data_IF_313658167480
#
_entry.id   IF_313658167480
#
_cell.length_a   1.000
_cell.length_b   1.000
_cell.length_c   1.000
_cell.angle_alpha   90.00
_cell.angle_beta   90.00
_cell.angle_gamma   90.00
#
_symmetry.space_group_name_H-M   'P 1'
#
loop_
_entity.id
_entity.type
_entity.pdbx_description
1 polymer ?
#
# COMPACT_ATOMS: atom_id res chain seq x y z
N UNK A 1 9.38 -10.08 41.15
CA UNK A 1 9.19 -10.73 39.35
C UNK A 1 9.87 -10.17 38.15
N UNK A 2 10.25 -10.16 37.33
CA UNK A 2 10.72 -10.04 35.59
C UNK A 2 9.51 -10.06 34.86
N UNK A 3 8.58 -9.27 34.64
CA UNK A 3 7.59 -9.08 33.81
C UNK A 3 7.68 -9.68 32.35
N UNK A 4 7.33 -10.36 31.51
CA UNK A 4 7.70 -11.14 30.19
C UNK A 4 7.64 -10.26 29.75
N UNK A 5 7.70 -9.26 28.60
CA UNK A 5 7.78 -8.22 27.87
C UNK A 5 7.06 -9.15 26.55
N UNK A 6 5.76 -8.41 26.34
CA UNK A 6 5.21 -9.17 25.28
C UNK A 6 5.40 -8.24 24.02
N UNK A 7 5.85 -9.26 23.11
CA UNK A 7 6.30 -8.12 21.66
C UNK A 7 4.36 -8.11 20.62
N UNK A 8 4.24 -7.07 20.48
CA UNK A 8 3.02 -6.41 19.50
C UNK A 8 3.93 -6.42 18.05
N UNK A 9 2.87 -6.89 16.88
CA UNK A 9 3.00 -6.63 15.95
C UNK A 9 2.02 -5.20 15.12
N UNK A 10 2.43 -4.47 14.81
CA UNK A 10 1.27 -3.56 14.15
C UNK A 10 1.51 -3.54 12.75
N UNK A 11 0.81 -4.23 11.76
CA UNK A 11 0.64 -3.85 10.13
C UNK A 11 -0.42 -2.81 10.11
N UNK A 12 0.41 -1.83 8.93
CA UNK A 12 -0.22 -1.15 8.59
C UNK A 12 -1.01 -1.80 6.91
N UNK A 13 -2.53 -1.33 7.01
CA UNK A 13 -3.09 -2.20 5.58
C UNK A 13 -4.47 -1.29 5.86
N UNK A 14 -4.91 -1.16 4.52
CA UNK A 14 -6.62 -0.99 3.60
C UNK A 14 -7.16 -2.78 3.48
N UNK A 15 -8.01 -2.85 3.69
CA UNK A 15 -8.78 -3.90 3.29
C UNK A 15 -9.29 -3.09 1.70
N UNK A 16 -9.27 -3.48 0.32
CA UNK A 16 -9.82 -3.23 -0.62
C UNK A 16 -10.34 -4.07 -1.10
N UNK A 17 -11.69 -3.73 -1.02
CA UNK A 17 -12.73 -3.80 -2.04
C UNK A 17 -12.66 -3.59 -3.18
N UNK A 18 -11.83 -3.89 -4.72
CA UNK A 18 -12.16 -3.66 -5.85
C UNK A 18 -13.27 -2.89 -6.10
N UNK A 19 -13.90 -3.37 -5.94
CA UNK A 19 -16.04 -3.25 -6.20
C UNK A 19 -16.56 -3.72 -5.28
N UNK A 20 -17.82 -2.84 -4.41
CA UNK A 20 -18.43 -3.67 -3.86
C UNK A 20 -19.57 -1.96 -4.13
N UNK A 21 -20.15 -1.24 -3.00
CA UNK A 21 -20.94 -0.13 -3.26
C UNK A 21 -20.38 0.56 -4.52
N UNK A 22 -19.79 0.88 -4.94
CA UNK A 22 -19.10 1.77 -6.23
C UNK A 22 -17.98 0.80 -7.16
N UNK A 23 -17.99 0.65 -8.21
CA UNK A 23 -17.91 -0.20 -9.27
C UNK A 23 -15.90 0.38 -9.45
N UNK A 24 -15.33 -0.36 -10.20
CA UNK A 24 -14.00 -0.17 -9.96
C UNK A 24 -13.30 0.69 -10.24
N UNK A 25 -14.29 1.52 -11.50
CA UNK A 25 -14.21 2.85 -12.10
C UNK A 25 -13.62 3.75 -11.19
N UNK A 26 -14.76 3.98 -9.93
CA UNK A 26 -14.49 5.16 -8.78
C UNK A 26 -13.48 4.77 -7.91
N UNK A 27 -13.19 3.25 -7.74
CA UNK A 27 -12.55 3.19 -6.60
C UNK A 27 -11.07 3.21 -7.34
N UNK A 28 -10.79 2.85 -8.02
CA UNK A 28 -9.42 3.01 -8.71
C UNK A 28 -8.66 4.28 -8.82
N UNK A 29 -9.64 5.22 -8.53
CA UNK A 29 -9.46 6.83 -8.71
C UNK A 29 -8.99 7.08 -7.63
N UNK A 30 -8.73 5.85 -6.39
CA UNK A 30 -8.22 6.48 -4.89
C UNK A 30 -6.47 6.12 -4.72
N UNK A 31 -6.31 5.00 -5.84
CA UNK A 31 -4.83 4.32 -5.59
C UNK A 31 -3.85 5.47 -5.83
N UNK A 32 -3.58 6.38 -6.92
CA UNK A 32 -3.10 7.13 -6.70
C UNK A 32 -2.64 7.97 -5.75
N UNK A 33 -3.63 8.51 -5.26
CA UNK A 33 -3.21 9.49 -4.10
C UNK A 33 -3.14 8.12 -2.31
N UNK A 34 -2.99 7.40 -2.74
CA UNK A 34 -2.84 5.96 -1.60
C UNK A 34 -1.39 5.95 -1.94
N UNK A 35 -0.73 5.67 -3.39
CA UNK A 35 0.72 5.29 -3.78
C UNK A 35 1.49 6.80 -3.04
N UNK A 36 1.13 7.89 -3.77
CA UNK A 36 1.31 9.43 -3.02
C UNK A 36 1.80 9.54 -1.53
N UNK A 37 0.41 9.55 -0.98
CA UNK A 37 0.72 9.62 0.57
C UNK A 37 1.69 8.73 0.96
N UNK A 38 1.81 6.93 0.89
CA UNK A 38 2.81 6.53 1.03
C UNK A 38 4.42 6.65 1.08
N UNK A 39 4.88 7.57 -0.30
CA UNK A 39 5.85 8.21 -0.29
C UNK A 39 6.05 9.13 0.52
N UNK A 40 5.19 10.00 0.93
CA UNK A 40 5.45 11.15 1.59
C UNK A 40 6.00 10.61 2.88
N UNK A 41 5.19 9.41 3.63
CA UNK A 41 5.02 8.68 4.82
C UNK A 41 6.30 7.86 4.94
N UNK A 42 6.95 7.54 3.69
CA UNK A 42 8.44 6.69 3.66
C UNK A 42 9.24 8.14 4.24
N UNK A 43 9.26 8.99 3.48
CA UNK A 43 9.87 9.97 3.66
C UNK A 43 9.96 10.66 4.36
N UNK A 44 8.99 10.71 5.62
CA UNK A 44 9.30 10.95 7.11
C UNK A 44 9.61 9.93 8.22
N UNK A 45 9.47 8.59 7.77
CA UNK A 45 9.54 7.17 8.38
C UNK A 45 10.24 6.22 7.48
N UNK A 46 11.50 6.62 7.23
CA UNK A 46 12.31 5.83 6.38
C UNK A 46 12.31 3.98 6.93
N UNK A 47 11.69 3.80 8.05
CA UNK A 47 10.60 2.45 8.37
C UNK A 47 9.29 1.83 8.39
N UNK A 48 9.01 2.79 7.83
CA UNK A 48 7.21 2.32 7.60
C UNK A 48 7.12 1.30 6.26
N UNK A 49 6.37 0.12 6.81
CA UNK A 49 5.65 -0.25 5.72
C UNK A 49 4.22 -0.45 5.70
N UNK A 50 4.17 -1.01 4.86
CA UNK A 50 2.43 -0.96 4.26
C UNK A 50 1.95 -2.32 3.20
N UNK A 51 1.13 -2.92 3.79
CA UNK A 51 0.67 -4.31 3.37
C UNK A 51 -0.82 -3.60 2.37
N UNK A 52 -0.46 -3.72 0.81
CA UNK A 52 -1.55 -3.68 0.12
C UNK A 52 -2.39 -5.27 0.06
N UNK A 53 -3.12 -5.11 0.96
CA UNK A 53 -4.34 -6.33 1.29
C UNK A 53 -3.74 -7.57 0.09
N UNK A 54 -2.93 -8.05 0.15
CA UNK A 54 -2.40 -9.43 -0.12
C UNK A 54 -2.90 -9.87 -1.87
N UNK A 55 -2.86 -8.36 -2.37
CA UNK A 55 -3.39 -8.69 -3.90
C UNK A 55 -2.46 -7.72 -4.52
N UNK A 56 -2.23 -8.24 -5.90
CA UNK A 56 -1.65 -7.42 -7.13
C UNK A 56 -2.38 -6.92 -7.84
N UNK A 57 -3.53 -6.90 -7.62
CA UNK A 57 -4.88 -6.61 -8.82
C UNK A 57 -4.84 -4.92 -8.71
N UNK A 58 -5.09 -4.40 -7.64
CA UNK A 58 -4.94 -3.26 -7.48
C UNK A 58 -3.39 -2.52 -8.17
N UNK A 59 -2.47 -3.01 -8.44
CA UNK A 59 -1.25 -2.25 -9.11
C UNK A 59 -1.41 -2.36 -10.41
N UNK A 60 -2.53 -3.17 -11.07
CA UNK A 60 -2.73 -3.37 -11.97
C UNK A 60 -3.59 -2.55 -12.59
N UNK A 61 -4.50 -2.12 -11.56
CA UNK A 61 -5.98 -1.41 -12.00
C UNK A 61 -4.98 0.43 -12.22
N UNK A 62 -3.95 0.49 -10.75
CA UNK A 62 -3.58 1.78 -11.06
C UNK A 62 -2.97 2.41 -12.39
N UNK A 63 -2.49 1.22 -12.58
CA UNK A 63 -0.50 0.83 -13.59
C UNK A 63 -1.99 1.48 -15.22
N UNK A 64 -2.89 0.42 -15.04
CA UNK A 64 -4.08 1.05 -16.33
C UNK A 64 -4.46 2.26 -16.11
N UNK A 65 -4.75 3.18 -15.02
CA UNK A 65 -5.49 4.11 -15.07
C UNK A 65 -3.79 5.30 -15.23
N UNK A 66 -2.79 4.94 -14.48
CA UNK A 66 -2.07 6.11 -14.54
C UNK A 66 -0.50 5.49 -14.50
N UNK A 67 0.16 5.15 -15.73
CA UNK A 67 0.73 3.90 -15.97
C UNK A 67 2.33 5.09 -15.74
N UNK A 68 2.38 6.34 -15.65
CA UNK A 68 3.82 7.23 -14.80
C UNK A 68 4.05 6.65 -13.31
N UNK A 69 3.12 5.92 -12.51
CA UNK A 69 3.13 5.22 -11.28
C UNK A 69 4.19 4.14 -11.34
N UNK A 70 4.43 3.43 -12.36
CA UNK A 70 5.35 2.49 -12.71
C UNK A 70 6.64 2.68 -11.60
N UNK A 71 7.29 3.25 -11.81
CA UNK A 71 8.63 3.36 -11.32
C UNK A 71 8.58 4.13 -9.88
N UNK A 72 7.54 4.13 -9.59
CA UNK A 72 7.57 4.84 -8.06
C UNK A 72 6.91 3.31 -7.01
N UNK A 73 6.11 2.65 -7.58
CA UNK A 73 5.44 1.51 -7.16
C UNK A 73 6.91 0.47 -7.36
N UNK A 74 7.57 0.33 -8.15
CA UNK A 74 8.68 -0.31 -8.19
C UNK A 74 9.51 0.23 -7.32
N UNK A 75 9.67 1.18 -7.12
CA UNK A 75 10.87 1.74 -5.79
C UNK A 75 10.36 0.90 -4.56
N UNK A 76 9.13 1.65 -4.02
CA UNK A 76 8.27 1.17 -2.54
C UNK A 76 8.64 -0.24 -2.21
N UNK A 77 7.93 -1.07 -3.31
CA UNK A 77 8.31 -2.74 -3.89
C UNK A 77 9.42 -3.21 -3.24
N UNK A 78 10.58 -2.89 -4.18
CA UNK A 78 11.71 -2.67 -3.91
C UNK A 78 12.72 -2.73 -2.83
N UNK A 79 12.17 -1.61 -2.18
CA UNK A 79 12.70 -0.72 -0.63
C UNK A 79 11.91 -1.44 0.18
N UNK A 80 11.56 -2.18 0.35
CA UNK A 80 10.35 -3.15 1.34
C UNK A 80 9.30 -2.39 2.07
N UNK A 81 8.81 -1.04 1.43
CA UNK A 81 7.89 -0.03 1.97
C UNK A 81 6.42 -0.53 1.76
N UNK A 82 6.20 -0.83 0.16
CA UNK A 82 5.30 -1.65 -0.11
C UNK A 82 5.35 -3.32 -0.25
N UNK A 83 4.31 -4.04 0.56
CA UNK A 83 4.59 -5.42 0.31
C UNK A 83 3.23 -5.66 -0.21
N UNK A 84 3.39 -6.31 -1.64
CA UNK A 84 1.87 -7.17 -2.36
C UNK A 84 2.18 -8.25 -2.42
N UNK A 85 0.66 -9.14 -3.04
CA UNK A 85 0.61 -10.25 -3.35
C UNK A 85 0.32 -11.37 -1.72
#
# INVERSE_FOLDING_TARGET
MKMSSTTVHIINHTHWDREWFLTSIYTSQWIPDLIDRLEQLVAQNPNFKYLLDGQTLVIEDLLNLAPEYQEKVDRLVRDGHLIIG
#
